data_IF_772859841537
#
_entry.id   IF_772859841537
#
_cell.length_a   1.000
_cell.length_b   1.000
_cell.length_c   1.000
_cell.angle_alpha   90.00
_cell.angle_beta   90.00
_cell.angle_gamma   90.00
#
_symmetry.space_group_name_H-M   'P 1'
#
loop_
_entity.id
_entity.type
_entity.pdbx_description
1 polymer ?
#
# COMPACT_ATOMS: atom_id res chain seq x y z
N UNK A 1 -22.44 -9.28 -28.95
CA UNK A 1 -21.36 -8.58 -28.95
C UNK A 1 -19.98 -9.47 -27.90
N UNK A 2 -18.47 -9.27 -28.74
CA UNK A 2 -17.99 -10.01 -27.96
C UNK A 2 -17.50 -9.62 -26.43
N UNK A 3 -17.16 -10.39 -25.34
CA UNK A 3 -16.70 -10.14 -24.23
C UNK A 3 -15.95 -8.75 -24.67
N UNK A 4 -15.20 -8.54 -25.27
CA UNK A 4 -14.12 -7.62 -25.76
C UNK A 4 -14.35 -6.40 -25.96
N UNK A 5 -15.67 -6.78 -27.50
CA UNK A 5 -16.58 -5.47 -27.50
C UNK A 5 -17.44 -4.64 -25.75
N UNK A 6 -18.07 -5.52 -25.03
CA UNK A 6 -18.72 -5.55 -23.75
C UNK A 6 -17.60 -4.60 -22.94
N UNK A 7 -16.50 -4.60 -23.25
CA UNK A 7 -15.41 -4.68 -22.00
C UNK A 7 -15.02 -2.72 -22.49
N UNK A 8 -14.89 -2.44 -23.60
CA UNK A 8 -14.40 -1.46 -24.41
C UNK A 8 -15.37 -0.59 -24.10
N UNK A 9 -16.65 -1.02 -24.32
CA UNK A 9 -17.76 -0.24 -24.21
C UNK A 9 -18.07 0.64 -22.96
N UNK A 10 -17.45 -0.29 -21.82
CA UNK A 10 -17.32 0.23 -20.31
C UNK A 10 -16.36 0.99 -20.01
N UNK A 11 -15.35 1.10 -20.77
CA UNK A 11 -13.92 1.47 -20.72
C UNK A 11 -13.88 3.14 -21.03
N UNK A 12 -15.20 3.45 -21.90
CA UNK A 12 -15.29 4.47 -23.09
C UNK A 12 -15.00 5.71 -22.31
N UNK A 13 -15.79 5.56 -20.66
CA UNK A 13 -14.96 6.83 -19.63
C UNK A 13 -13.96 7.08 -19.75
N UNK A 14 -13.17 6.40 -19.80
CA UNK A 14 -11.51 5.88 -19.28
C UNK A 14 -10.61 5.84 -20.45
N UNK A 15 -11.24 5.90 -21.85
CA UNK A 15 -10.49 5.84 -23.12
C UNK A 15 -9.37 6.74 -23.38
N UNK A 16 -9.62 7.94 -23.08
CA UNK A 16 -8.49 9.30 -23.53
C UNK A 16 -7.41 9.08 -22.47
N UNK A 17 -7.69 8.66 -21.11
CA UNK A 17 -6.73 8.39 -20.45
C UNK A 17 -5.56 7.08 -20.14
N UNK A 18 -6.26 6.02 -20.86
CA UNK A 18 -5.96 4.57 -21.47
C UNK A 18 -5.16 5.06 -22.84
N UNK A 19 -5.48 5.84 -23.64
CA UNK A 19 -4.76 6.01 -24.87
C UNK A 19 -3.62 7.52 -24.69
N UNK A 20 -3.32 8.28 -23.17
CA UNK A 20 -2.63 9.35 -23.42
C UNK A 20 -1.45 8.66 -22.26
N UNK A 21 -0.10 8.36 -23.38
CA UNK A 21 0.97 7.63 -23.39
C UNK A 21 2.05 8.28 -22.23
N UNK A 22 1.31 9.54 -20.96
CA UNK A 22 1.58 10.24 -20.43
C UNK A 22 1.25 9.55 -19.02
N UNK A 23 0.16 8.92 -19.21
CA UNK A 23 -0.23 7.83 -17.96
C UNK A 23 0.30 6.92 -17.60
N UNK A 24 1.00 6.82 -16.66
CA UNK A 24 1.27 4.99 -16.21
C UNK A 24 0.06 4.09 -15.43
N UNK A 25 -0.40 4.87 -14.76
CA UNK A 25 -1.76 4.31 -13.79
C UNK A 25 -2.83 5.09 -13.61
N UNK A 26 -3.90 4.35 -13.71
CA UNK A 26 -5.67 4.55 -13.65
C UNK A 26 -6.15 4.41 -12.52
N UNK A 27 -6.46 4.97 -11.40
CA UNK A 27 -6.74 4.32 -9.81
C UNK A 27 -8.07 5.01 -9.75
N UNK A 28 -8.88 3.86 -9.08
CA UNK A 28 -10.48 4.93 -8.68
C UNK A 28 -10.60 4.01 -6.99
N UNK A 29 -10.46 4.84 -5.84
CA UNK A 29 -11.17 4.29 -4.75
C UNK A 29 -12.18 4.15 -4.10
N UNK A 30 -13.74 5.00 -5.39
CA UNK A 30 -14.54 4.85 -4.85
C UNK A 30 -15.46 5.14 -6.30
N UNK A 31 -16.32 5.24 -6.65
CA UNK A 31 -17.68 5.40 -7.62
C UNK A 31 -17.74 7.39 -7.58
N UNK A 32 -17.46 7.91 -9.07
CA UNK A 32 -17.11 9.57 -9.44
C UNK A 32 -16.10 10.03 -9.17
N UNK A 33 -14.48 9.08 -8.60
CA UNK A 33 -13.86 9.58 -8.64
C UNK A 33 -12.51 9.13 -9.99
N UNK A 34 -11.83 9.52 -10.20
CA UNK A 34 -10.65 9.08 -10.46
C UNK A 34 -9.29 9.61 -10.56
N UNK A 35 -8.03 8.94 -10.70
CA UNK A 35 -6.44 9.23 -9.75
C UNK A 35 -5.86 8.74 -10.87
N UNK A 36 -4.66 9.73 -11.45
CA UNK A 36 -4.07 9.29 -12.54
C UNK A 36 -2.77 9.87 -12.22
N UNK A 37 -1.84 8.77 -12.52
CA UNK A 37 -0.67 8.92 -12.11
C UNK A 37 0.65 9.10 -13.96
N UNK A 38 1.25 10.18 -13.96
CA UNK A 38 1.43 10.51 -15.03
C UNK A 38 3.06 9.91 -15.08
N UNK A 39 3.99 9.89 -16.25
CA UNK A 39 5.27 9.54 -16.33
C UNK A 39 6.30 10.51 -15.75
N UNK A 40 7.05 10.23 -14.77
CA UNK A 40 7.87 11.17 -13.95
C UNK A 40 7.42 11.89 -12.77
N UNK A 41 5.91 11.93 -12.49
CA UNK A 41 5.13 12.05 -11.63
C UNK A 41 5.21 11.29 -10.18
N UNK A 42 5.69 11.49 -9.40
CA UNK A 42 5.76 10.40 -7.82
C UNK A 42 4.34 10.24 -7.66
N UNK A 43 3.44 11.36 -7.77
CA UNK A 43 2.11 10.82 -7.18
C UNK A 43 1.08 11.10 -8.02
N UNK A 44 -0.33 10.64 -7.82
CA UNK A 44 -1.49 10.29 -8.49
C UNK A 44 -2.16 12.16 -8.49
N UNK A 45 -2.85 12.69 -9.07
CA UNK A 45 -3.74 13.96 -9.76
C UNK A 45 -5.08 12.89 -9.42
N UNK A 46 -5.75 13.80 -8.82
CA UNK A 46 -7.58 13.59 -8.70
C UNK A 46 -8.28 14.33 -9.92
N UNK A 47 -8.89 13.48 -10.39
CA UNK A 47 -10.56 14.03 -11.45
C UNK A 47 -11.24 13.73 -10.91
N UNK A 48 -12.64 14.00 -11.19
CA UNK A 48 -14.00 14.22 -11.01
C UNK A 48 -14.50 13.20 -12.04
N UNK A 49 -15.03 12.33 -12.18
CA UNK A 49 -15.46 11.67 -13.38
C UNK A 49 -16.58 10.80 -12.88
N UNK A 50 -17.67 11.87 -12.84
CA UNK A 50 -19.52 11.79 -11.98
C UNK A 50 -20.44 10.50 -12.91
N UNK A 51 -19.67 10.37 -14.40
CA UNK A 51 -20.58 8.88 -15.07
C UNK A 51 -19.81 7.73 -14.47
N UNK A 52 -18.38 7.39 -13.58
CA UNK A 52 -18.08 6.54 -13.04
C UNK A 52 -18.81 5.91 -11.82
N UNK A 53 -19.91 5.09 -12.09
CA UNK A 53 -20.97 4.93 -11.27
C UNK A 53 -20.30 3.75 -10.75
N UNK A 54 -20.80 3.21 -9.02
CA UNK A 54 -20.71 1.89 -8.86
C UNK A 54 -21.09 0.55 -9.42
N UNK A 55 -22.29 0.49 -10.08
CA UNK A 55 -22.72 -0.16 -11.71
C UNK A 55 -21.57 -0.26 -12.19
N UNK A 56 -21.44 0.71 -13.07
CA UNK A 56 -20.54 0.86 -14.15
C UNK A 56 -19.47 -0.36 -13.90
N UNK A 57 -18.58 0.23 -13.01
CA UNK A 57 -17.72 -0.49 -11.83
C UNK A 57 -17.63 -1.94 -11.82
N UNK A 58 -18.61 -2.37 -11.31
CA UNK A 58 -19.19 -3.77 -10.84
C UNK A 58 -19.44 -4.22 -12.26
N UNK A 59 -19.98 -3.95 -13.40
CA UNK A 59 -20.31 -4.35 -14.53
C UNK A 59 -18.51 -4.77 -15.30
N UNK A 60 -17.66 -3.78 -15.22
CA UNK A 60 -16.60 -3.93 -15.30
C UNK A 60 -15.91 -5.00 -14.95
N UNK A 61 -15.42 -5.16 -13.52
CA UNK A 61 -15.01 -6.34 -12.63
C UNK A 61 -15.90 -7.65 -13.43
N UNK A 62 -17.18 -7.80 -13.12
CA UNK A 62 -17.64 -8.51 -13.97
C UNK A 62 -17.16 -9.44 -15.57
N UNK A 63 -17.28 -8.32 -16.47
CA UNK A 63 -16.37 -8.64 -17.65
C UNK A 63 -15.22 -8.99 -17.79
N UNK A 64 -14.18 -8.31 -16.50
CA UNK A 64 -13.07 -8.71 -16.59
C UNK A 64 -12.86 -9.94 -15.95
N UNK A 65 -13.47 -10.48 -15.57
CA UNK A 65 -13.17 -11.64 -14.82
C UNK A 65 -14.38 -13.06 -15.77
N UNK A 66 -15.02 -12.48 -16.06
CA UNK A 66 -15.70 -13.44 -17.56
C UNK A 66 -14.21 -13.31 -18.26
N UNK A 67 -14.01 -12.64 -19.04
CA UNK A 67 -12.62 -12.63 -19.67
C UNK A 67 -11.51 -13.61 -19.73
N UNK A 68 -11.39 -13.25 -18.38
CA UNK A 68 -10.00 -14.47 -17.60
C UNK A 68 -10.23 -15.77 -17.25
N UNK A 69 -11.89 -15.97 -17.16
CA UNK A 69 -12.36 -17.23 -16.62
C UNK A 69 -12.10 -17.20 -15.23
N UNK A 70 -12.40 -16.21 -14.49
CA UNK A 70 -12.23 -15.70 -12.99
C UNK A 70 -13.57 -15.63 -12.39
N UNK A 71 -13.03 -16.44 -11.10
CA UNK A 71 -14.71 -15.80 -10.37
C UNK A 71 -14.79 -14.11 -9.73
N UNK A 72 -16.02 -13.47 -9.38
CA UNK A 72 -15.74 -12.38 -8.94
C UNK A 72 -16.82 -12.53 -8.44
N UNK A 73 -17.05 -12.76 -6.91
CA UNK A 73 -18.16 -12.44 -6.44
C UNK A 73 -18.24 -11.88 -4.45
N UNK A 74 -18.58 -11.77 -3.89
CA UNK A 74 -18.75 -11.75 -2.23
C UNK A 74 -17.73 -12.10 -1.27
N UNK A 75 -17.76 -13.86 -1.96
CA UNK A 75 -16.76 -14.71 -1.16
C UNK A 75 -15.36 -14.65 -2.24
N UNK A 76 -15.18 -14.23 -3.19
CA UNK A 76 -14.04 -14.19 -3.77
C UNK A 76 -13.81 -12.37 -4.44
N UNK A 77 -13.74 -11.70 -3.58
CA UNK A 77 -13.75 -10.09 -3.95
C UNK A 77 -12.90 -9.41 -4.49
N UNK A 78 -11.45 -10.33 -4.76
CA UNK A 78 -10.47 -9.63 -5.21
C UNK A 78 -10.27 -10.21 -6.31
N UNK A 79 -9.92 -9.36 -7.43
CA UNK A 79 -10.03 -9.90 -9.00
C UNK A 79 -8.83 -8.86 -9.58
N UNK A 80 -7.58 -10.06 -9.82
CA UNK A 80 -6.21 -9.55 -10.75
C UNK A 80 -6.30 -10.27 -11.94
N UNK A 81 -6.04 -9.60 -12.69
CA UNK A 81 -6.05 -9.87 -14.48
C UNK A 81 -5.24 -8.81 -15.19
N UNK A 82 -5.10 -9.61 -16.38
CA UNK A 82 -4.28 -8.29 -17.57
C UNK A 82 -5.29 -8.14 -18.68
N UNK A 83 -5.49 -7.10 -18.30
CA UNK A 83 -6.90 -6.66 -19.79
C UNK A 83 -6.06 -6.42 -21.20
N UNK A 84 -6.86 -6.69 -22.21
CA UNK A 84 -6.53 -5.92 -23.06
C UNK A 84 -6.72 -4.47 -23.53
N UNK A 85 -5.77 -3.90 -24.80
CA UNK A 85 -5.86 -2.10 -24.79
C UNK A 85 -6.36 -1.60 -25.91
N UNK A 86 -6.99 -2.84 -27.03
CA UNK A 86 -7.13 -2.35 -27.80
C UNK A 86 -8.40 -1.32 -27.81
N UNK A 87 -7.88 -0.12 -28.17
CA UNK A 87 -9.24 1.43 -28.18
C UNK A 87 -9.76 1.83 -29.49
N UNK A 88 -10.04 0.82 -30.48
CA UNK A 88 -10.25 0.57 -32.11
C UNK A 88 -9.65 2.16 -32.72
N UNK A 89 -8.36 2.26 -32.40
CA UNK A 89 -7.62 3.05 -33.17
C UNK A 89 -6.52 2.51 -34.54
N UNK A 90 -6.60 1.19 -34.61
CA UNK A 90 -5.87 0.56 -35.69
C UNK A 90 -4.65 0.39 -35.13
N UNK A 91 -4.28 0.11 -33.90
CA UNK A 91 -2.88 -0.50 -33.74
C UNK A 91 -3.23 -1.71 -32.87
N UNK A 92 -2.45 -2.43 -33.27
CA UNK A 92 -2.22 -4.06 -32.92
C UNK A 92 -2.42 -4.25 -31.32
N UNK A 93 -3.04 -5.01 -30.74
CA UNK A 93 -2.49 -5.37 -29.67
C UNK A 93 -1.55 -5.74 -28.78
N UNK A 94 -0.47 -6.48 -29.65
CA UNK A 94 0.90 -6.96 -29.58
C UNK A 94 2.17 -5.53 -29.45
N UNK A 95 1.22 -4.49 -30.13
CA UNK A 95 2.38 -3.42 -29.86
C UNK A 95 1.85 -2.18 -28.51
N UNK A 96 0.88 -2.92 -28.20
CA UNK A 96 0.22 -2.23 -26.85
C UNK A 96 0.47 -2.65 -25.58
N UNK A 97 0.95 -4.12 -25.41
CA UNK A 97 0.91 -5.01 -24.40
C UNK A 97 -0.38 -5.31 -23.95
N UNK A 98 -0.10 -5.49 -22.43
CA UNK A 98 -1.32 -5.64 -21.50
C UNK A 98 -1.69 -5.07 -20.61
N UNK A 99 -2.30 -4.55 -19.76
CA UNK A 99 -2.39 -3.61 -18.99
C UNK A 99 -2.85 -4.51 -17.69
N UNK A 100 -2.40 -4.27 -16.62
CA UNK A 100 -2.42 -5.51 -15.40
C UNK A 100 -3.46 -4.53 -14.66
N UNK A 101 -4.94 -5.24 -14.23
CA UNK A 101 -5.65 -4.16 -13.24
C UNK A 101 -6.06 -5.18 -11.69
N UNK A 102 -6.07 -4.73 -10.85
CA UNK A 102 -6.68 -5.05 -9.75
C UNK A 102 -7.75 -4.12 -9.10
N UNK A 103 -8.84 -5.26 -8.86
CA UNK A 103 -9.83 -4.57 -8.50
C UNK A 103 -10.32 -5.81 -7.08
N UNK A 104 -10.95 -4.91 -6.25
CA UNK A 104 -11.22 -5.06 -5.14
C UNK A 104 -12.79 -4.54 -4.55
N UNK A 105 -13.75 -5.51 -3.92
CA UNK A 105 -15.23 -5.33 -4.12
C UNK A 105 -15.96 -5.50 -2.90
N UNK A 106 -16.85 -5.01 -2.61
CA UNK A 106 -17.42 -5.16 -1.31
C UNK A 106 -17.33 -6.95 -0.80
N UNK A 107 -17.20 -7.49 0.50
CA UNK A 107 -17.44 -6.58 1.66
C UNK A 107 -15.79 -6.40 2.27
N UNK A 108 -14.90 -6.64 1.07
CA UNK A 108 -13.13 -6.01 2.04
C UNK A 108 -13.26 -4.34 1.41
N UNK A 109 -13.86 -3.89 0.47
CA UNK A 109 -14.42 -2.35 0.76
C UNK A 109 -15.65 -1.72 1.08
N UNK A 110 -15.95 -0.45 1.29
CA UNK A 110 -17.23 -0.12 1.89
C UNK A 110 -18.26 -0.47 0.72
N UNK A 111 -19.66 -0.74 1.13
CA UNK A 111 -20.26 -0.86 0.35
C UNK A 111 -20.77 -0.05 -0.58
N UNK A 112 -21.12 -0.14 -2.09
CA UNK A 112 -21.01 0.00 -2.86
C UNK A 112 -19.82 1.09 -3.19
N UNK A 113 -18.80 0.72 -2.85
CA UNK A 113 -17.57 1.64 -3.44
C UNK A 113 -16.80 -0.02 -4.05
N UNK A 114 -15.76 0.31 -5.18
CA UNK A 114 -14.55 -0.91 -5.76
C UNK A 114 -13.37 0.04 -5.60
N UNK A 115 -12.30 -0.36 -5.11
CA UNK A 115 -11.06 0.07 -5.27
C UNK A 115 -10.77 -0.48 -6.61
N UNK A 116 -9.99 0.34 -7.68
CA UNK A 116 -10.05 -0.36 -8.55
C UNK A 116 -8.44 0.43 -9.50
N UNK A 117 -7.02 -0.36 -10.11
CA UNK A 117 -5.91 0.49 -10.69
C UNK A 117 -5.46 -0.25 -11.92
N UNK A 118 -5.80 0.44 -12.39
CA UNK A 118 -5.13 0.01 -13.92
C UNK A 118 -3.91 0.20 -14.06
N UNK A 119 -2.59 -0.69 -14.19
CA UNK A 119 -1.25 0.04 -14.71
C UNK A 119 -0.82 -0.46 -15.77
N UNK A 120 -0.53 0.40 -16.93
CA UNK A 120 -0.23 0.78 -17.99
C UNK A 120 1.22 0.15 -18.05
N UNK A 121 1.43 -0.78 -19.28
CA UNK A 121 3.19 -1.27 -18.94
C UNK A 121 3.44 -0.08 -20.18
N UNK A 122 4.90 -0.07 -19.41
CA UNK A 122 5.94 0.59 -20.01
C UNK A 122 6.58 0.03 -21.25
N UNK A 123 6.04 0.46 -22.36
CA UNK A 123 7.16 -0.33 -23.81
C UNK A 123 8.28 0.34 -24.34
N UNK A 124 9.15 1.33 -23.67
CA UNK A 124 10.25 2.20 -23.49
C UNK A 124 10.70 1.30 -23.37
N UNK A 125 11.70 1.88 -25.04
CA UNK A 125 13.12 0.85 -24.66
C UNK A 125 13.64 1.85 -24.39
N UNK A 126 15.05 1.80 -23.77
CA UNK A 126 15.74 2.89 -23.13
C UNK A 126 17.23 2.09 -23.93
N UNK A 127 18.14 2.89 -23.75
CA UNK A 127 19.93 2.33 -24.07
C UNK A 127 20.90 3.53 -23.12
N UNK A 128 22.02 2.39 -22.76
CA UNK A 128 23.04 3.45 -22.07
C UNK A 128 23.12 4.71 -22.15
N UNK A 129 23.50 4.93 -23.67
CA UNK A 129 23.48 6.50 -24.20
C UNK A 129 22.58 7.38 -23.97
N UNK A 130 20.86 6.81 -23.80
CA UNK A 130 19.99 7.77 -23.33
C UNK A 130 19.84 8.02 -22.14
N UNK A 131 19.79 7.00 -21.31
CA UNK A 131 20.29 7.71 -19.95
C UNK A 131 21.45 8.67 -19.58
N UNK A 132 22.24 8.70 -19.95
CA UNK A 132 23.37 8.99 -20.26
C UNK A 132 23.20 10.66 -20.40
N UNK A 133 22.44 11.09 -21.53
CA UNK A 133 22.04 12.31 -22.02
C UNK A 133 20.62 13.08 -21.10
N UNK A 134 19.96 12.03 -20.51
CA UNK A 134 19.08 12.40 -19.34
C UNK A 134 19.72 12.53 -17.82
N UNK A 135 20.73 12.21 -17.99
CA UNK A 135 21.33 12.57 -16.83
C UNK A 135 21.14 11.47 -15.21
N UNK A 136 20.83 10.16 -15.95
CA UNK A 136 20.65 9.29 -15.14
C UNK A 136 21.46 9.16 -13.83
N UNK A 137 22.97 9.12 -14.48
CA UNK A 137 24.10 8.76 -13.86
C UNK A 137 24.53 9.98 -13.06
N UNK A 138 24.34 10.98 -13.15
CA UNK A 138 24.30 11.94 -12.36
C UNK A 138 25.05 12.10 -10.45
N UNK A 139 23.81 11.31 -9.94
CA UNK A 139 24.30 11.35 -8.96
C UNK A 139 24.64 9.67 -8.11
N UNK A 140 25.54 9.45 -9.10
CA UNK A 140 26.09 7.46 -8.47
C UNK A 140 26.89 7.65 -7.66
N UNK A 141 26.65 7.33 -6.53
CA UNK A 141 27.40 7.11 -5.75
C UNK A 141 27.92 8.30 -5.04
N UNK A 142 26.75 9.78 -4.74
CA UNK A 142 26.62 11.16 -4.45
C UNK A 142 25.42 10.89 -3.86
N UNK A 143 25.51 11.51 -2.77
CA UNK A 143 25.06 11.84 -1.25
C UNK A 143 23.99 13.27 -1.80
N UNK A 144 22.71 12.76 -2.33
CA UNK A 144 21.44 13.62 -2.76
C UNK A 144 20.85 13.67 -2.03
N UNK A 145 20.87 14.98 -1.04
CA UNK A 145 20.24 15.32 -0.02
C UNK A 145 19.77 16.47 -0.14
N UNK A 146 18.81 16.65 -1.28
CA UNK A 146 17.34 17.51 -0.90
C UNK A 146 16.17 17.32 -0.21
N UNK A 147 15.71 16.28 0.35
CA UNK A 147 15.03 16.07 1.36
C UNK A 147 15.26 16.64 2.94
N UNK A 148 13.92 17.31 3.34
CA UNK A 148 14.33 17.67 4.50
C UNK A 148 13.95 17.35 5.81
N UNK A 149 14.00 15.73 5.77
CA UNK A 149 14.16 14.97 6.94
C UNK A 149 15.54 13.64 6.14
N UNK A 150 16.44 14.43 5.92
CA UNK A 150 17.69 13.26 6.01
C UNK A 150 18.12 12.48 7.50
N UNK A 151 18.25 11.29 7.18
CA UNK A 151 19.30 10.46 8.01
C UNK A 151 19.78 11.45 9.37
N UNK A 152 20.50 11.96 8.46
CA UNK A 152 21.72 12.55 9.12
C UNK A 152 20.53 14.02 10.36
N UNK A 153 19.56 14.30 9.71
CA UNK A 153 18.79 15.39 10.26
C UNK A 153 17.94 14.89 11.47
N UNK A 154 17.68 13.28 11.02
CA UNK A 154 16.64 12.46 12.17
C UNK A 154 17.76 11.82 12.96
N UNK A 155 18.71 11.47 12.90
CA UNK A 155 20.06 11.25 14.03
C UNK A 155 19.94 12.63 14.79
N UNK A 156 20.02 13.59 14.41
CA UNK A 156 20.07 14.59 15.33
C UNK A 156 19.25 14.99 16.61
N UNK A 157 17.82 14.88 15.91
CA UNK A 157 16.68 15.22 16.44
C UNK A 157 16.53 13.99 17.78
N UNK A 158 17.01 12.58 17.04
CA UNK A 158 17.22 11.80 17.91
C UNK A 158 18.20 11.88 19.19
N UNK A 159 18.86 12.13 19.21
CA UNK A 159 20.16 12.26 19.93
C UNK A 159 19.87 13.46 20.79
N UNK A 160 19.04 14.51 20.30
CA UNK A 160 18.86 15.66 21.22
C UNK A 160 17.11 15.64 22.21
N UNK A 161 16.60 14.24 21.73
CA UNK A 161 15.51 13.77 22.71
C UNK A 161 14.03 14.49 21.69
N UNK A 162 14.12 15.41 20.56
CA UNK A 162 13.08 15.81 20.17
C UNK A 162 11.98 14.92 19.82
N UNK A 163 11.50 13.99 20.32
CA UNK A 163 10.63 12.47 19.93
C UNK A 163 9.29 12.81 19.27
N UNK A 164 8.85 14.32 19.03
CA UNK A 164 7.77 14.77 18.67
C UNK A 164 8.17 15.21 16.91
N UNK A 165 9.52 15.90 17.23
CA UNK A 165 9.91 16.42 15.35
C UNK A 165 10.57 15.26 15.11
N UNK A 166 11.33 14.14 15.72
CA UNK A 166 11.69 13.10 14.71
C UNK A 166 10.80 12.07 14.29
N UNK A 167 9.79 11.88 15.00
CA UNK A 167 8.62 10.86 14.75
C UNK A 167 8.05 11.53 13.64
N UNK A 168 7.66 12.80 13.42
CA UNK A 168 7.28 13.59 12.28
C UNK A 168 7.87 13.70 11.17
N UNK A 169 9.21 13.76 11.38
CA UNK A 169 10.25 13.68 10.60
C UNK A 169 10.60 12.26 10.10
N UNK A 170 10.74 11.28 10.70
CA UNK A 170 10.38 9.51 10.25
C UNK A 170 9.54 9.25 9.34
N UNK A 171 8.26 9.59 9.92
CA UNK A 171 7.16 9.93 9.01
C UNK A 171 7.27 10.18 7.71
N UNK A 172 7.41 11.50 7.46
CA UNK A 172 7.67 12.28 5.90
C UNK A 172 9.28 11.62 5.42
N UNK A 173 9.84 11.11 6.15
CA UNK A 173 11.20 10.20 5.01
C UNK A 173 11.25 9.12 4.80
N UNK A 174 9.47 8.76 5.14
CA UNK A 174 8.99 6.92 4.87
C UNK A 174 9.94 6.05 5.16
N UNK A 175 10.14 5.97 6.94
CA UNK A 175 10.58 5.22 7.40
C UNK A 175 9.67 4.14 8.19
N UNK A 176 9.74 2.98 7.85
CA UNK A 176 8.71 2.16 8.77
C UNK A 176 8.68 1.72 9.71
N UNK A 177 7.18 2.10 10.40
CA UNK A 177 7.56 2.66 11.74
C UNK A 177 6.34 1.30 12.31
N UNK A 178 7.09 0.39 13.63
CA UNK A 178 6.10 -0.36 14.19
C UNK A 178 6.02 0.22 15.63
N UNK A 179 4.81 0.15 15.68
CA UNK A 179 4.31 0.42 17.44
C UNK A 179 4.07 -0.59 18.11
N UNK A 180 4.71 -0.67 18.92
CA UNK A 180 5.03 -2.08 19.91
C UNK A 180 4.11 -1.34 21.25
N UNK A 181 2.96 -2.06 21.66
CA UNK A 181 2.34 -1.79 22.88
C UNK A 181 1.41 -3.43 23.34
N UNK A 182 1.46 -3.34 24.86
CA UNK A 182 0.58 -4.08 25.54
C UNK A 182 -0.91 -3.61 25.43
N UNK A 183 -1.82 -4.54 26.22
CA UNK A 183 -3.75 -3.82 26.08
C UNK A 183 -3.32 -2.94 26.76
N UNK A 184 -4.68 -2.23 26.38
CA UNK A 184 -4.59 -0.64 26.99
C UNK A 184 -3.90 0.23 26.69
N UNK A 185 -3.01 0.09 26.07
CA UNK A 185 -1.74 1.38 25.84
C UNK A 185 -2.03 2.73 24.77
N UNK A 186 -2.99 2.46 23.93
CA UNK A 186 -3.33 3.53 22.86
C UNK A 186 -3.01 2.97 21.65
N UNK A 187 -2.31 1.74 21.14
CA UNK A 187 -1.88 1.10 19.85
C UNK A 187 -2.22 1.89 18.84
N UNK A 188 -3.38 1.83 18.08
CA UNK A 188 -4.15 2.35 17.25
C UNK A 188 -4.57 3.80 17.61
N UNK A 189 -4.71 4.67 18.65
CA UNK A 189 -4.73 6.14 19.14
C UNK A 189 -2.95 6.74 18.53
N UNK A 190 -2.02 6.58 18.58
CA UNK A 190 -0.61 6.38 18.06
C UNK A 190 -0.62 6.38 17.04
N UNK A 191 -1.31 5.12 15.74
CA UNK A 191 -0.69 4.86 15.09
C UNK A 191 -1.50 6.03 14.22
N UNK A 192 -2.74 6.38 14.47
CA UNK A 192 -3.45 7.53 13.88
C UNK A 192 -3.18 8.64 14.26
N UNK A 193 -2.20 9.32 15.15
CA UNK A 193 -1.65 10.52 15.05
C UNK A 193 -0.05 10.52 14.21
N UNK A 194 0.38 9.07 14.03
CA UNK A 194 1.73 9.26 12.78
C UNK A 194 0.87 9.02 11.60
N UNK A 195 -0.19 8.78 11.19
CA UNK A 195 -1.06 8.85 9.69
C UNK A 195 -1.42 10.00 9.48
N UNK A 196 -1.97 10.55 10.50
CA UNK A 196 -2.10 12.04 10.29
C UNK A 196 -0.95 12.79 9.72
N UNK A 197 0.40 12.97 9.78
CA UNK A 197 1.98 13.69 9.59
C UNK A 197 2.17 12.83 8.21
N UNK A 198 0.60 11.83 7.87
CA UNK A 198 0.96 11.42 5.99
C UNK A 198 0.74 12.67 5.11
N UNK A 199 1.76 13.08 4.00
CA UNK A 199 1.32 14.24 3.07
C UNK A 199 0.00 14.23 2.44
N UNK A 200 -1.04 15.11 2.29
CA UNK A 200 -2.35 14.88 2.07
C UNK A 200 -1.65 14.01 0.53
N UNK A 201 -1.06 14.52 -0.57
CA UNK A 201 -0.71 13.77 -1.71
C UNK A 201 -0.51 12.30 -1.70
N UNK A 202 -0.12 11.78 -0.76
CA UNK A 202 0.70 10.18 -0.88
C UNK A 202 -1.27 9.31 -1.18
N UNK A 203 -1.09 8.59 -1.70
CA UNK A 203 -1.79 7.17 -1.74
C UNK A 203 -1.67 6.29 -0.56
N UNK A 204 -2.74 6.07 0.14
CA UNK A 204 -2.67 5.13 1.48
C UNK A 204 -3.59 4.07 1.15
N UNK A 205 -3.23 3.10 1.40
CA UNK A 205 -3.77 1.42 1.60
C UNK A 205 -3.48 1.15 2.95
N UNK A 206 -5.18 1.00 3.80
CA UNK A 206 -5.11 -0.03 5.06
C UNK A 206 -6.23 -0.91 5.09
N UNK A 207 -5.36 -1.65 5.42
CA UNK A 207 -5.74 -3.16 6.14
C UNK A 207 -5.95 -2.70 8.02
N UNK A 208 -7.32 -3.59 8.05
CA UNK A 208 -8.16 -4.02 9.55
C UNK A 208 -9.34 -4.42 9.30
N UNK A 209 -9.21 -5.70 10.77
CA UNK A 209 -10.43 -6.25 10.76
C UNK A 209 -11.54 -5.63 11.19
N UNK A 210 -11.53 -4.09 11.88
CA UNK A 210 -11.70 -3.14 12.64
C UNK A 210 -11.91 -1.63 12.17
N UNK A 211 -12.38 -1.00 11.37
CA UNK A 211 -12.37 -0.15 11.18
C UNK A 211 -12.11 1.05 12.22
N UNK A 212 -10.60 1.50 12.31
CA UNK A 212 -9.70 2.35 13.68
C UNK A 212 -9.36 3.23 13.18
N UNK A 213 -8.54 2.86 11.67
CA UNK A 213 -7.57 3.48 11.13
C UNK A 213 -8.27 4.96 10.21
N UNK A 214 -8.48 6.06 10.62
CA UNK A 214 -8.64 7.21 9.99
C UNK A 214 -7.77 8.10 9.10
N UNK A 215 -7.45 7.70 8.25
CA UNK A 215 -6.46 8.53 6.83
C UNK A 215 -7.14 9.84 6.45
N UNK A 216 -6.37 11.18 6.95
CA UNK A 216 -7.02 12.09 6.00
C UNK A 216 -6.81 12.06 4.80
N UNK A 217 -6.08 11.39 4.21
CA UNK A 217 -5.53 11.35 2.56
C UNK A 217 -6.90 11.18 2.00
N UNK A 218 -6.97 11.71 0.74
CA UNK A 218 -8.07 12.00 -0.43
C UNK A 218 -7.70 10.81 -1.26
N UNK A 219 -6.49 10.26 -1.69
CA UNK A 219 -6.47 9.02 -2.23
C UNK A 219 -6.08 7.81 -1.05
N UNK A 220 -7.57 7.43 -0.62
CA UNK A 220 -6.96 5.96 -0.29
C UNK A 220 -7.95 5.26 0.09
N UNK A 221 -7.70 3.77 0.10
CA UNK A 221 -8.10 2.54 0.31
C UNK A 221 -8.35 1.99 1.59
N UNK A 222 -9.11 1.74 1.90
CA UNK A 222 -9.45 0.82 2.96
C UNK A 222 -10.23 -0.34 2.93
N UNK A 223 -9.13 -1.20 3.28
CA UNK A 223 -9.58 -2.68 3.10
C UNK A 223 -9.58 -3.40 4.30
N UNK A 224 -10.77 -3.88 4.44
CA UNK A 224 -10.84 -5.16 5.78
C UNK A 224 -11.39 -6.73 5.73
N UNK A 225 -11.09 -7.58 6.70
CA UNK A 225 -10.98 -8.69 6.68
C UNK A 225 -11.75 -9.07 7.79
N UNK A 226 -12.26 -10.35 8.05
CA UNK A 226 -12.99 -10.90 8.52
C UNK A 226 -11.52 -11.91 10.06
N UNK A 227 -12.07 -11.39 10.97
CA UNK A 227 -11.31 -12.35 11.57
C UNK A 227 -11.53 -14.03 11.81
N UNK A 228 -12.61 -14.55 11.80
CA UNK A 228 -13.20 -15.31 11.59
C UNK A 228 -14.27 -15.94 10.15
N UNK A 229 -13.96 -16.56 9.59
CA UNK A 229 -14.43 -17.04 8.17
C UNK A 229 -15.85 -17.39 8.85
N UNK A 230 -16.98 -17.18 8.83
CA UNK A 230 -18.50 -17.50 8.84
C UNK A 230 -18.63 -17.97 7.78
N UNK A 231 -19.55 -18.92 7.69
CA UNK A 231 -19.83 -19.46 5.95
C UNK A 231 -20.66 -18.46 5.14
N UNK A 232 -20.73 -17.97 4.07
CA UNK A 232 -20.69 -16.64 3.27
C UNK A 232 -20.22 -15.71 3.50
N UNK A 233 -18.63 -15.61 4.17
CA UNK A 233 -17.98 -14.32 4.07
C UNK A 233 -16.78 -14.48 3.35
N UNK A 234 -16.36 -13.74 2.41
CA UNK A 234 -15.19 -13.53 1.55
C UNK A 234 -13.98 -14.46 2.44
N UNK A 235 -13.35 -15.16 1.51
CA UNK A 235 -12.60 -15.93 2.14
C UNK A 235 -11.27 -15.42 1.83
N UNK A 236 -11.04 -13.85 2.56
CA UNK A 236 -10.07 -12.80 2.81
C UNK A 236 -8.97 -13.10 3.73
N UNK A 237 -8.17 -12.77 3.89
CA UNK A 237 -7.02 -13.01 4.75
C UNK A 237 -6.02 -11.76 4.82
N UNK A 238 -5.51 -11.44 5.85
CA UNK A 238 -4.62 -10.48 5.86
C UNK A 238 -3.38 -10.42 4.69
N UNK A 239 -3.24 -11.51 4.84
CA UNK A 239 -1.86 -12.28 3.90
C UNK A 239 -2.39 -11.91 2.45
N UNK A 240 -3.84 -12.40 2.10
CA UNK A 240 -4.39 -11.93 0.64
C UNK A 240 -4.76 -10.62 0.77
N UNK A 241 -4.91 -10.00 1.74
CA UNK A 241 -5.20 -8.43 1.35
C UNK A 241 -3.25 -7.66 1.29
N UNK A 242 -2.53 -7.99 2.13
CA UNK A 242 -1.57 -7.31 1.61
C UNK A 242 -0.30 -7.67 0.16
N UNK A 243 -0.72 -8.94 -0.32
CA UNK A 243 -0.13 -9.05 -1.78
C UNK A 243 -0.84 -8.47 -2.43
N UNK A 244 -2.54 -8.58 -2.34
CA UNK A 244 -3.50 -7.85 -3.76
C UNK A 244 -2.70 -5.85 -3.25
N UNK A 245 -2.63 -5.46 -1.92
CA UNK A 245 -2.26 -3.89 -1.59
C UNK A 245 -1.59 -3.44 -2.62
N UNK A 246 0.01 -4.37 -2.79
CA UNK A 246 1.13 -3.83 -3.75
C UNK A 246 0.72 -4.10 -5.49
N UNK A 247 -0.26 -4.05 -5.92
CA UNK A 247 -1.23 -4.07 -6.95
C UNK A 247 -2.30 -3.00 -7.10
N UNK A 248 -2.52 -2.45 -5.86
CA UNK A 248 -3.37 -0.96 -5.85
C UNK A 248 -2.33 0.29 -5.90
N UNK A 249 -0.89 -0.02 -5.91
CA UNK A 249 0.12 0.96 -6.50
C UNK A 249 0.03 2.06 -5.07
N UNK A 250 -0.06 1.72 -3.80
CA UNK A 250 -0.04 2.16 -2.57
C UNK A 250 1.40 3.27 -2.43
N UNK A 251 1.29 4.45 -2.11
CA UNK A 251 2.46 4.98 -1.71
C UNK A 251 3.14 4.68 -0.36
N UNK A 252 2.09 4.21 0.51
CA UNK A 252 2.15 3.55 1.80
C UNK A 252 0.82 2.83 2.58
N UNK A 253 1.65 1.63 2.69
CA UNK A 253 0.49 0.59 3.25
C UNK A 253 0.29 0.89 4.88
N UNK A 254 -0.71 0.62 5.76
CA UNK A 254 -0.85 0.91 6.78
C UNK A 254 -1.64 -0.60 7.45
N UNK A 255 -1.44 -1.40 8.03
CA UNK A 255 -1.43 -2.71 8.61
C UNK A 255 -2.24 -2.25 9.96
N UNK A 256 -2.94 -2.64 10.30
CA UNK A 256 -3.45 -2.33 11.72
C UNK A 256 -2.93 -3.25 12.99
N UNK A 257 -2.75 -4.08 12.24
CA UNK A 257 -2.33 -5.22 13.83
C UNK A 257 -1.44 -6.09 13.24
N UNK A 258 -0.45 -6.39 13.27
CA UNK A 258 0.47 -7.88 12.95
C UNK A 258 0.35 -8.76 14.13
N UNK A 259 -0.60 -10.60 13.53
CA UNK A 259 -1.07 -11.16 14.80
C UNK A 259 -0.50 -12.60 14.16
N UNK A 260 -0.37 -12.48 12.86
CA UNK A 260 -0.30 -13.91 12.59
C UNK A 260 1.13 -14.45 11.06
N UNK A 261 -0.12 -14.98 10.43
CA UNK A 261 0.81 -15.64 8.67
C UNK A 261 1.63 -13.99 7.88
N UNK A 262 0.62 -13.43 8.16
CA UNK A 262 0.54 -12.07 7.82
C UNK A 262 2.00 -11.33 7.44
N UNK A 263 2.60 -11.21 9.28
CA UNK A 263 3.95 -10.82 9.26
C UNK A 263 5.10 -11.03 8.25
N UNK A 264 5.02 -12.34 7.57
CA UNK A 264 5.83 -12.95 6.18
C UNK A 264 5.55 -12.17 5.11
N UNK A 265 4.26 -11.72 4.46
CA UNK A 265 3.91 -10.81 3.82
C UNK A 265 4.05 -9.22 3.97
N UNK A 266 4.33 -8.51 4.78
CA UNK A 266 4.75 -7.24 5.81
C UNK A 266 6.04 -7.09 5.71
N UNK A 267 6.20 -7.99 5.92
CA UNK A 267 8.42 -8.16 6.03
C UNK A 267 8.45 -8.28 4.30
N UNK A 268 7.88 -8.74 3.38
CA UNK A 268 8.35 -8.88 1.92
C UNK A 268 8.06 -7.32 1.16
N UNK A 269 6.13 -7.07 1.42
CA UNK A 269 6.26 -5.79 1.08
C UNK A 269 7.44 -4.81 1.36
N UNK A 270 7.71 -4.56 2.45
CA UNK A 270 9.26 -3.91 2.77
C UNK A 270 10.30 -3.90 1.87
N UNK A 271 10.64 -5.14 1.73
CA UNK A 271 11.75 -5.60 0.45
C UNK A 271 11.47 -4.83 -1.07
N UNK A 272 10.13 -5.04 -1.20
CA UNK A 272 10.05 -4.75 -2.84
C UNK A 272 9.53 -3.44 -3.25
N UNK A 273 10.60 -2.31 -2.06
CA UNK A 273 10.59 -0.97 -2.23
C UNK A 273 9.27 -0.40 -1.55
N UNK A 274 8.40 -0.27 -1.04
CA UNK A 274 7.15 0.13 -0.64
C UNK A 274 7.57 0.26 1.23
N UNK A 275 8.07 1.70 1.12
CA UNK A 275 8.69 2.14 2.36
C UNK A 275 7.96 3.02 3.25
N UNK A 276 7.96 3.34 3.94
CA UNK A 276 7.21 4.26 4.88
C UNK A 276 5.37 3.45 5.58
N UNK A 277 5.72 2.32 5.50
CA UNK A 277 4.57 1.76 5.94
C UNK A 277 4.48 1.98 7.36
N UNK A 278 3.27 1.58 8.21
CA UNK A 278 2.98 1.84 9.88
C UNK A 278 2.27 0.63 9.85
N UNK A 279 2.35 0.16 11.23
CA UNK A 279 1.77 -0.97 11.97
C UNK A 279 1.61 -0.68 13.34
N UNK A 280 1.00 -1.57 13.66
CA UNK A 280 0.89 -1.88 15.10
C UNK A 280 1.17 -3.57 15.78
N UNK A 281 2.15 -3.59 16.83
CA UNK A 281 2.09 -5.45 17.10
C UNK A 281 1.84 -5.18 19.33
N UNK A 282 1.45 -6.24 19.35
CA UNK A 282 1.04 -7.05 20.95
C UNK A 282 1.92 -7.17 21.32
N UNK A 283 3.20 -6.28 22.24
CA UNK A 283 4.36 -7.13 23.29
C UNK A 283 4.61 -5.88 24.04
N UNK A 284 5.33 -6.53 25.24
CA UNK A 284 5.55 -5.13 26.00
C UNK A 284 7.09 -5.02 26.31
N UNK A 285 7.69 -4.88 25.53
CA UNK A 285 9.04 -4.83 24.95
C UNK A 285 9.30 -4.45 23.59
N UNK A 286 10.39 -3.71 23.05
CA UNK A 286 10.87 -4.16 22.18
C UNK A 286 11.59 -5.09 21.63
N UNK A 287 11.89 -5.68 22.66
CA UNK A 287 12.75 -6.96 22.48
C UNK A 287 11.78 -7.80 22.07
N UNK A 288 10.98 -8.42 22.82
CA UNK A 288 9.62 -9.05 22.55
C UNK A 288 8.86 -8.89 21.72
N UNK A 289 9.21 -7.55 20.82
CA UNK A 289 8.23 -7.29 19.48
C UNK A 289 9.50 -8.17 18.35
N UNK A 290 10.88 -7.92 18.26
CA UNK A 290 11.52 -8.94 17.36
C UNK A 290 11.31 -10.32 17.54
N UNK A 291 10.86 -11.15 18.89
CA UNK A 291 10.75 -12.26 19.33
C UNK A 291 9.11 -12.65 18.90
N UNK A 292 8.35 -11.77 19.27
CA UNK A 292 7.41 -12.26 18.04
C UNK A 292 7.07 -12.17 16.93
N UNK A 293 7.89 -11.42 16.10
CA UNK A 293 8.08 -11.73 14.65
C UNK A 293 8.35 -13.18 14.45
N UNK A 294 9.79 -13.59 15.00
CA UNK A 294 9.95 -14.79 15.01
C UNK A 294 9.23 -15.94 14.93
N UNK A 295 8.04 -15.61 16.07
CA UNK A 295 6.99 -16.83 16.64
C UNK A 295 5.80 -16.46 15.32
N UNK A 296 5.42 -15.13 15.19
CA UNK A 296 4.47 -15.18 13.99
C UNK A 296 4.66 -15.73 12.65
N UNK A 297 6.02 -15.53 12.48
CA UNK A 297 6.85 -16.14 10.97
C UNK A 297 7.11 -17.67 11.07
N UNK A 298 7.20 -18.83 12.11
CA UNK A 298 7.33 -19.85 12.92
C UNK A 298 6.33 -20.50 11.31
N UNK A 299 7.00 -21.67 10.80
CA UNK A 299 5.88 -22.72 9.94
C UNK A 299 5.53 -21.85 9.23
N UNK A 300 5.84 -20.42 8.76
CA UNK A 300 5.27 -19.73 7.50
C UNK A 300 6.34 -18.80 6.54
N UNK A 301 7.72 -19.60 7.00
CA UNK A 301 8.95 -19.14 6.04
C UNK A 301 10.23 -20.51 6.25
N UNK A 302 10.79 -20.27 5.35
CA UNK A 302 12.17 -20.90 5.45
C UNK A 302 13.27 -20.81 6.33
N UNK A 303 13.28 -19.44 6.74
CA UNK A 303 14.10 -18.66 7.46
C UNK A 303 14.09 -18.85 9.00
N UNK A 304 15.08 -19.14 9.84
CA UNK A 304 15.52 -19.54 10.95
C UNK A 304 14.62 -18.26 11.81
N UNK A 305 14.85 -18.39 13.22
CA UNK A 305 14.30 -17.03 13.92
C UNK A 305 15.28 -16.07 14.14
N UNK A 306 16.55 -15.95 13.57
CA UNK A 306 18.09 -15.47 13.91
C UNK A 306 17.41 -14.76 12.64
N UNK A 307 17.14 -15.19 11.63
CA UNK A 307 17.40 -14.89 10.33
C UNK A 307 15.95 -13.63 10.38
N UNK A 308 15.21 -14.41 11.02
CA UNK A 308 13.82 -13.22 10.86
C UNK A 308 14.14 -12.19 11.94
N UNK A 309 14.38 -12.31 13.03
CA UNK A 309 15.09 -10.88 13.68
C UNK A 309 15.82 -9.99 12.89
N UNK A 310 17.03 -10.49 12.54
CA UNK A 310 17.88 -10.10 11.93
C UNK A 310 17.70 -9.15 10.86
N UNK A 311 16.42 -9.60 9.88
CA UNK A 311 15.66 -9.40 8.90
C UNK A 311 14.56 -7.76 9.48
N UNK A 312 14.10 -8.37 10.71
CA UNK A 312 13.05 -7.30 11.26
C UNK A 312 13.98 -6.06 11.24
N UNK A 313 15.17 -5.91 12.41
CA UNK A 313 16.00 -5.18 12.81
C UNK A 313 16.58 -3.88 11.33
N UNK A 314 16.79 -4.75 10.20
CA UNK A 314 17.17 -3.83 9.13
C UNK A 314 16.12 -3.47 8.19
N UNK A 315 14.37 -3.59 8.75
CA UNK A 315 13.71 -3.63 7.65
C UNK A 315 12.62 -2.23 8.81
N UNK A 316 12.29 -2.18 9.53
CA UNK A 316 11.81 -1.53 10.80
C UNK A 316 12.96 -0.59 11.12
N UNK A 317 12.60 0.66 10.83
CA UNK A 317 13.71 1.54 10.77
C UNK A 317 13.40 2.40 12.28
N UNK A 318 11.93 2.34 12.69
CA UNK A 318 11.81 3.06 13.93
C UNK A 318 10.69 1.95 14.85
N UNK A 319 11.14 2.03 15.64
CA UNK A 319 9.81 1.20 16.88
C UNK A 319 9.68 2.08 18.13
N UNK A 320 8.23 2.25 18.28
CA UNK A 320 7.79 2.97 19.22
C UNK A 320 6.95 2.08 20.60
N UNK A 321 7.48 1.82 21.57
CA UNK A 321 7.32 1.55 22.75
C UNK A 321 6.27 2.41 23.80
N UNK A 322 4.97 1.58 23.30
CA UNK A 322 3.92 2.11 24.21
C UNK A 322 3.95 1.32 25.88
N UNK A 323 3.77 2.03 27.08
CA UNK A 323 3.24 1.28 28.10
C UNK A 323 2.06 1.71 28.81
N UNK A 324 1.54 1.15 29.93
CA UNK A 324 0.61 1.80 30.89
C UNK A 324 1.07 1.11 31.99
N UNK A 325 0.68 1.88 32.77
CA UNK A 325 0.91 1.59 34.51
C UNK A 325 -0.23 2.33 35.14
N UNK A 326 -1.17 1.59 36.47
CA UNK A 326 -2.25 2.84 36.76
C UNK A 326 -1.39 4.25 37.41
N UNK A 327 0.06 3.72 38.21
CA UNK A 327 0.54 5.17 38.34
C UNK A 327 0.64 6.39 37.43
N UNK A 328 1.17 5.49 36.21
CA UNK A 328 1.57 7.00 34.87
C UNK A 328 0.68 6.92 33.78
N UNK A 329 -0.31 6.04 33.82
CA UNK A 329 -1.10 6.13 32.45
C UNK A 329 -0.24 5.55 31.58
N UNK A 330 -0.59 6.03 30.35
CA UNK A 330 -0.07 5.86 29.00
C UNK A 330 0.92 6.69 29.06
N UNK A 331 2.28 6.01 28.19
CA UNK A 331 3.07 6.54 28.08
C UNK A 331 4.15 5.85 27.01
N UNK A 332 5.05 6.72 26.09
CA UNK A 332 6.30 5.93 25.60
C UNK A 332 7.74 5.24 26.43
N UNK A 333 8.02 4.50 26.71
CA UNK A 333 8.31 4.15 27.43
C UNK A 333 9.93 4.02 26.94
N UNK A 334 10.17 3.82 25.49
CA UNK A 334 10.95 3.74 24.31
C UNK A 334 10.89 4.24 23.19
N UNK A 335 11.93 4.58 22.09
CA UNK A 335 12.20 4.81 21.28
C UNK A 335 13.28 4.45 19.99
N UNK A 336 13.50 2.96 19.43
CA UNK A 336 14.40 2.55 18.75
C UNK A 336 14.55 2.93 17.61
N UNK A 337 15.86 3.52 17.06
CA UNK A 337 15.99 4.09 15.71
C UNK A 337 16.95 3.16 14.88
N UNK A 338 16.87 2.34 13.89
CA UNK A 338 17.63 1.84 13.03
C UNK A 338 18.97 2.24 12.78
N UNK A 339 19.16 3.94 12.81
CA UNK A 339 20.02 4.52 12.20
C UNK A 339 20.80 5.30 13.44
N UNK A 340 21.15 4.99 14.82
CA UNK A 340 20.95 5.56 15.88
C UNK A 340 22.74 5.06 16.03
#
# INVERSE_FOLDING_TARGET
MSQIASFRTKLSLLADHLDDKQVTEIQVNKPGELWLRKKDAYYAEQIEVPGLTYQLLSSLAEVTASFKSLDVDRESPILSAEIPVNLDDGVPDFERGTYRTEMILPPVVPEGTIAMTIRKQSLVRMSLPKYKEQGAFRFVNSDVTDEPYSDARLLELYRAKEWDQFLRGAVLAHKNIVISAGTYCGKTTCLNALVQEIPAHERIVTIEDSREIEPAQPNCVRLSYARHQASGQAAVTPTTLLRSCMRLTPDRVIMGEIRGPEAVEFLNMLNTGHKGSLTTIHTDSPAEMYDRFGELMDGHTSMTREQVIARVKRRIDVVVQWKYTERNGRYISEIIYAGA
#
